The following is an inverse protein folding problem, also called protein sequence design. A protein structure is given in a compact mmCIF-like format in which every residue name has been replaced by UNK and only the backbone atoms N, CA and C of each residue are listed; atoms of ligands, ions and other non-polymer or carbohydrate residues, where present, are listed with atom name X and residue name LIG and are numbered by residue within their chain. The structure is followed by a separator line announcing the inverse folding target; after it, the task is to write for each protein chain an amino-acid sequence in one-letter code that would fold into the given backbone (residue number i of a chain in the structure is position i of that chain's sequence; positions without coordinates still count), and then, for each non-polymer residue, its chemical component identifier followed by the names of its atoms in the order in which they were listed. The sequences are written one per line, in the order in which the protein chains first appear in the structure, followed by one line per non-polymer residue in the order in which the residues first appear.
data_IF_035964149902
#
_entry.id   IF_035964149902
#
_cell.length_a   1.000
_cell.length_b   1.000
_cell.length_c   1.000
_cell.angle_alpha   90.00
_cell.angle_beta   90.00
_cell.angle_gamma   90.00
#
_symmetry.space_group_name_H-M   'P 1'
#
loop_
_entity.id
_entity.type
_entity.pdbx_description
1 polymer ?
#
# COMPACT_ATOMS: atom_id res chain seq x y z
N UNK A 1 28.41 6.09 -17.10
CA UNK A 1 27.14 5.03 -17.63
C UNK A 1 26.01 5.07 -18.06
N UNK A 2 25.85 4.95 -19.13
CA UNK A 2 24.52 5.21 -19.86
C UNK A 2 23.49 4.79 -18.82
N UNK A 3 21.91 5.07 -19.13
CA UNK A 3 20.98 4.77 -18.41
C UNK A 3 20.47 3.23 -19.42
N UNK A 4 20.92 2.89 -20.06
CA UNK A 4 20.82 1.45 -21.05
C UNK A 4 21.84 0.69 -20.23
N UNK A 5 22.73 1.36 -19.68
CA UNK A 5 24.07 0.56 -18.99
C UNK A 5 22.95 0.02 -18.06
N UNK A 6 22.62 0.77 -17.23
CA UNK A 6 22.02 0.78 -15.94
C UNK A 6 20.74 -0.23 -15.79
N UNK A 7 19.96 0.10 -16.91
CA UNK A 7 18.90 -0.44 -17.21
C UNK A 7 19.30 -2.30 -17.27
N UNK A 8 20.29 -2.51 -18.39
CA UNK A 8 21.10 -3.86 -18.74
C UNK A 8 21.68 -4.39 -17.48
N UNK A 9 22.69 -3.65 -16.51
CA UNK A 9 23.35 -4.30 -15.69
C UNK A 9 21.91 -4.78 -14.41
N UNK A 10 20.52 -4.06 -14.12
CA UNK A 10 20.12 -4.33 -13.38
C UNK A 10 18.87 -5.86 -14.09
N UNK A 11 18.60 -5.55 -15.71
CA UNK A 11 17.95 -7.01 -15.78
C UNK A 11 18.49 -7.93 -15.60
N UNK A 12 20.10 -8.15 -15.71
CA UNK A 12 20.83 -9.43 -15.74
C UNK A 12 21.32 -9.25 -14.30
N UNK A 13 21.13 -8.53 -12.95
CA UNK A 13 21.31 -8.75 -11.89
C UNK A 13 20.14 -9.72 -11.02
N UNK A 14 18.95 -9.29 -11.79
CA UNK A 14 17.92 -9.83 -11.66
C UNK A 14 17.54 -11.49 -12.46
N UNK A 15 18.11 -11.28 -13.45
CA UNK A 15 18.22 -13.13 -14.22
C UNK A 15 19.59 -13.60 -13.38
N UNK A 16 20.44 -12.73 -13.11
CA UNK A 16 21.73 -14.20 -12.86
C UNK A 16 21.84 -13.93 -11.31
N UNK A 17 20.67 -13.60 -10.50
CA UNK A 17 21.12 -14.00 -9.22
C UNK A 17 22.45 -13.48 -8.73
N UNK A 18 23.34 -12.65 -9.13
CA UNK A 18 24.48 -12.65 -8.37
C UNK A 18 24.65 -11.35 -7.18
N UNK A 19 25.23 -12.37 -6.22
CA UNK A 19 25.21 -11.59 -4.88
C UNK A 19 26.32 -10.35 -5.05
N UNK A 20 26.44 -9.47 -5.75
CA UNK A 20 27.89 -8.52 -5.38
C UNK A 20 27.43 -7.43 -5.19
N UNK A 21 27.30 -7.06 -4.04
CA UNK A 21 27.70 -5.35 -3.89
C UNK A 21 26.51 -4.68 -4.49
N UNK A 22 25.57 -4.53 -5.69
CA UNK A 22 24.82 -3.48 -6.20
C UNK A 22 23.35 -3.41 -5.22
N UNK A 23 23.18 -2.88 -4.11
CA UNK A 23 21.75 -3.36 -3.31
C UNK A 23 21.15 -3.18 -4.57
N UNK A 24 19.87 -3.96 -4.50
CA UNK A 24 18.73 -4.26 -5.49
C UNK A 24 18.09 -2.70 -4.36
N UNK A 25 18.53 -1.22 -4.44
CA UNK A 25 17.71 -0.64 -4.56
C UNK A 25 17.05 -0.26 -6.59
N UNK A 26 15.74 -0.59 -5.83
CA UNK A 26 14.93 0.05 -4.94
C UNK A 26 13.03 0.11 -5.53
N UNK A 27 13.12 -1.75 -5.06
CA UNK A 27 11.79 -1.82 -5.00
C UNK A 27 11.35 -0.36 -3.90
N UNK A 28 9.91 0.03 -4.18
CA UNK A 28 9.43 1.13 -2.80
C UNK A 28 7.94 1.18 -3.60
N UNK A 29 7.45 1.15 -2.06
CA UNK A 29 5.63 1.16 -2.19
C UNK A 29 5.36 2.84 -2.51
N UNK A 30 4.40 3.25 -3.83
CA UNK A 30 4.15 4.27 -3.83
C UNK A 30 2.56 4.61 -3.09
N UNK A 31 1.99 5.39 -2.78
CA UNK A 31 0.72 5.59 -2.43
C UNK A 31 -0.02 6.41 -3.03
N UNK A 32 -1.20 6.81 -3.48
CA UNK A 32 -1.90 7.79 -4.05
C UNK A 32 -3.52 7.36 -3.52
N UNK A 33 -3.97 8.52 -3.12
CA UNK A 33 -3.25 9.72 -3.24
C UNK A 33 -2.64 10.22 -2.28
N UNK A 34 -2.38 9.32 -1.30
CA UNK A 34 -1.66 10.02 0.13
C UNK A 34 -1.28 8.45 1.07
N UNK A 35 -0.52 8.09 1.77
CA UNK A 35 0.24 7.72 2.98
C UNK A 35 -1.29 7.67 4.24
N UNK A 36 -2.03 9.28 4.28
CA UNK A 36 -2.47 9.22 5.00
C UNK A 36 -3.81 9.55 4.71
N UNK A 37 -4.98 8.58 4.95
CA UNK A 37 -6.08 8.83 4.46
C UNK A 37 -7.29 8.43 5.29
N UNK A 38 -8.44 8.70 4.99
CA UNK A 38 -9.42 9.11 6.21
C UNK A 38 -10.67 7.52 5.83
N UNK A 39 -10.85 6.71 6.62
CA UNK A 39 -12.00 5.78 6.79
C UNK A 39 -12.94 5.86 4.96
N UNK A 40 -13.19 5.00 4.46
CA UNK A 40 -14.80 5.25 3.70
C UNK A 40 -13.51 5.96 1.80
N UNK A 41 -12.37 6.26 2.07
CA UNK A 41 -11.60 6.82 1.34
C UNK A 41 -11.24 5.35 0.17
N UNK A 42 -10.78 5.96 -0.85
CA UNK A 42 -9.97 5.09 -1.66
C UNK A 42 -8.42 5.15 -1.76
N UNK A 43 -7.42 4.51 -1.86
CA UNK A 43 -5.91 4.61 -1.94
C UNK A 43 -5.50 3.39 -2.94
N UNK A 44 -5.04 3.94 -3.83
CA UNK A 44 -4.04 2.59 -4.52
C UNK A 44 -2.38 2.45 -4.27
N UNK A 45 -2.23 1.68 -3.79
CA UNK A 45 -0.61 1.40 -3.16
C UNK A 45 -0.20 0.86 -4.81
N UNK A 46 1.50 1.14 -4.71
CA UNK A 46 2.18 0.52 -6.23
C UNK A 46 3.45 0.49 -6.08
N UNK A 47 3.79 -0.91 -6.23
CA UNK A 47 5.28 -1.35 -6.03
C UNK A 47 6.20 -0.80 -7.08
N UNK A 48 6.98 0.11 -7.26
CA UNK A 48 7.93 0.46 -8.27
C UNK A 48 9.17 0.03 -8.05
N UNK A 49 9.82 0.06 -8.90
CA UNK A 49 11.12 -0.10 -9.03
C UNK A 49 11.96 0.51 -10.21
N UNK A 50 12.83 0.98 -9.62
CA UNK A 50 14.16 1.52 -11.20
C UNK A 50 14.04 0.95 -12.11
N UNK A 51 13.83 -0.58 -12.36
CA UNK A 51 14.05 -1.79 -13.48
C UNK A 51 12.93 -1.56 -14.23
N UNK A 52 13.43 -1.98 -14.79
CA UNK A 52 12.65 -1.46 -16.47
C UNK A 52 12.10 -3.23 -16.08
N UNK A 53 11.20 -4.31 -15.56
CA UNK A 53 11.19 -5.28 -15.40
C UNK A 53 9.85 -5.34 -16.27
N UNK A 54 9.40 -6.77 -16.88
CA UNK A 54 8.27 -6.66 -17.80
C UNK A 54 6.74 -6.86 -16.72
N UNK A 55 5.86 -6.46 -17.50
CA UNK A 55 4.56 -6.73 -16.80
C UNK A 55 3.99 -8.06 -16.34
N UNK A 56 5.13 -9.08 -16.73
CA UNK A 56 4.63 -10.24 -16.25
C UNK A 56 5.68 -11.10 -14.95
N UNK A 57 5.94 -9.93 -14.20
CA UNK A 57 6.73 -9.71 -13.26
C UNK A 57 5.39 -10.32 -11.83
N UNK A 58 5.93 -11.02 -11.09
CA UNK A 58 5.20 -11.64 -10.04
C UNK A 58 5.57 -10.61 -8.88
N UNK A 59 4.25 -9.46 -8.69
CA UNK A 59 4.46 -9.17 -7.67
C UNK A 59 3.63 -9.52 -6.04
N UNK A 60 4.17 -9.61 -5.26
CA UNK A 60 3.40 -10.19 -3.44
C UNK A 60 3.43 -8.80 -2.46
N UNK A 61 2.57 -8.90 -2.38
CA UNK A 61 2.26 -7.75 -1.38
C UNK A 61 2.43 -8.21 0.20
N UNK A 62 2.62 -7.72 0.85
CA UNK A 62 2.70 -7.78 2.79
C UNK A 62 2.00 -6.89 3.06
N UNK A 63 1.30 -7.20 4.29
CA UNK A 63 1.28 -5.63 5.43
C UNK A 63 1.11 -6.44 6.58
N UNK A 64 2.11 -5.70 7.57
CA UNK A 64 2.22 -6.00 8.53
C UNK A 64 3.32 -7.03 8.45
N UNK A 65 4.43 -7.66 7.39
CA UNK A 65 4.93 -8.86 6.95
C UNK A 65 4.48 -10.02 7.05
N UNK A 66 2.72 -9.99 6.70
CA UNK A 66 1.83 -11.26 6.35
C UNK A 66 1.35 -10.95 5.04
N UNK A 67 1.82 -11.91 4.36
CA UNK A 67 1.29 -11.64 2.74
C UNK A 67 -0.06 -11.87 2.40
N UNK A 68 -0.13 -10.71 1.38
CA UNK A 68 -1.59 -10.54 1.15
C UNK A 68 -1.83 -11.35 -0.44
N UNK A 69 -2.92 -11.23 -0.49
CA UNK A 69 -3.19 -12.13 -1.99
C UNK A 69 -4.22 -10.98 -3.00
N UNK A 70 -3.47 -10.26 -3.72
CA UNK A 70 -4.80 -9.34 -4.19
C UNK A 70 -5.60 -9.89 -5.23
N UNK A 71 -6.71 -9.08 -5.54
CA UNK A 71 -7.65 -9.66 -6.28
C UNK A 71 -6.54 -9.88 -7.71
N UNK A 72 -7.34 -10.89 -8.36
CA UNK A 72 -6.87 -11.14 -9.83
C UNK A 72 -6.59 -10.31 -10.70
N UNK A 73 -5.67 -9.75 -11.33
CA UNK A 73 -4.71 -8.57 -12.75
C UNK A 73 -4.42 -7.35 -11.42
N UNK A 74 -4.52 -7.76 -10.26
CA UNK A 74 -3.78 -6.51 -8.88
C UNK A 74 -2.45 -6.74 -9.04
N UNK A 75 -1.72 -7.25 -9.55
CA UNK A 75 -0.25 -7.53 -9.55
C UNK A 75 0.77 -6.58 -8.75
N UNK A 76 0.70 -5.46 -9.92
CA UNK A 76 1.60 -4.00 -9.12
C UNK A 76 0.82 -3.22 -8.42
N UNK A 77 -0.09 -2.87 -8.78
CA UNK A 77 -1.10 -2.47 -7.96
C UNK A 77 -2.10 -3.63 -7.20
N UNK A 78 -2.25 -2.47 -5.67
CA UNK A 78 -2.79 -2.80 -4.86
C UNK A 78 -3.70 -1.69 -4.62
N UNK A 79 -5.43 -2.14 -4.47
CA UNK A 79 -6.47 -1.15 -4.62
C UNK A 79 -6.79 -1.36 -3.58
N UNK A 80 -6.80 -0.35 -2.67
CA UNK A 80 -8.33 -0.19 -1.29
C UNK A 80 -9.22 0.69 -1.33
N UNK A 81 -10.21 -0.27 -1.18
CA UNK A 81 -11.85 0.89 -1.96
C UNK A 81 -12.77 0.03 -1.58
N UNK A 82 -13.68 0.25 -0.18
CA UNK A 82 -12.86 1.40 0.50
C UNK A 82 -11.82 1.03 1.49
N UNK A 83 -11.23 2.10 1.88
CA UNK A 83 -10.37 1.89 3.35
C UNK A 83 -10.84 1.77 4.44
N UNK A 84 -10.29 1.14 5.29
CA UNK A 84 -11.13 0.73 7.41
C UNK A 84 -9.78 0.85 7.75
N UNK A 85 -9.93 0.83 9.23
CA UNK A 85 -9.27 0.28 10.12
C UNK A 85 -8.14 -0.55 10.14
N UNK A 86 -8.78 -1.35 10.06
CA UNK A 86 -8.05 -2.61 9.61
C UNK A 86 -7.26 -2.87 8.12
N UNK A 87 -6.82 -2.17 7.24
CA UNK A 87 -5.69 -1.85 6.44
C UNK A 87 -4.95 -0.90 6.89
N UNK A 88 -4.53 -0.16 7.79
CA UNK A 88 -3.80 0.60 8.59
C UNK A 88 -2.70 -0.39 8.74
N UNK A 89 -1.64 0.10 8.45
CA UNK A 89 0.03 -0.66 8.64
C UNK A 89 0.74 -0.63 7.67
N UNK A 90 1.93 -1.56 7.89
CA UNK A 90 3.60 -1.10 7.30
C UNK A 90 3.02 -2.15 6.22
N UNK A 91 3.29 -1.52 4.86
CA UNK A 91 3.22 -2.69 3.62
C UNK A 91 4.53 -2.34 3.38
N UNK A 92 5.14 -3.96 2.65
CA UNK A 92 5.69 -3.96 1.81
C UNK A 92 5.59 -4.30 0.27
N UNK A 93 6.21 -4.55 -0.56
CA UNK A 93 6.27 -5.36 -1.84
C UNK A 93 7.35 -6.22 -2.05
N UNK A 94 7.20 -7.72 -2.59
CA UNK A 94 8.45 -8.00 -2.97
C UNK A 94 8.11 -8.56 -4.83
N UNK A 95 9.19 -8.76 -5.57
CA UNK A 95 9.23 -9.78 -6.76
C UNK A 95 9.78 -11.05 -6.02
N UNK A 96 8.75 -12.00 -6.57
CA UNK A 96 8.85 -13.39 -6.50
C UNK A 96 9.83 -14.09 -7.59
N UNK A 97 11.23 -14.13 -6.80
CA UNK A 97 12.75 -14.53 -7.87
C UNK A 97 12.69 -15.65 -6.43
N UNK A 98 13.88 -16.44 -7.26
CA UNK A 98 14.77 -17.58 -6.06
C UNK A 98 14.91 -16.96 -5.20
N UNK A 99 15.01 -15.82 -4.88
CA UNK A 99 15.79 -14.98 -3.08
C UNK A 99 14.57 -14.07 -2.78
N UNK A 100 13.70 -13.81 -3.45
CA UNK A 100 12.68 -12.60 -2.95
C UNK A 100 12.74 -11.23 -2.50
N UNK A 101 12.96 -10.55 -3.18
CA UNK A 101 13.63 -8.95 -2.97
C UNK A 101 12.58 -8.29 -2.73
N UNK A 102 13.01 -7.86 -1.09
CA UNK A 102 11.37 -6.95 -1.20
C UNK A 102 11.53 -5.09 -0.78
N UNK A 103 11.18 -4.59 -0.64
CA UNK A 103 10.82 -3.09 -0.46
C UNK A 103 10.96 -2.73 1.12
N UNK A 104 11.33 -1.97 1.27
CA UNK A 104 11.37 -1.12 2.74
C UNK A 104 9.79 -1.02 2.63
N UNK A 105 9.41 -1.30 4.15
CA UNK A 105 7.96 -0.97 4.78
C UNK A 105 7.66 -0.21 4.41
N UNK A 106 6.64 0.74 4.00
CA UNK A 106 5.96 2.01 3.88
C UNK A 106 4.47 2.13 4.48
N UNK A 107 4.30 2.84 5.87
CA UNK A 107 2.96 3.25 6.46
C UNK A 107 1.97 3.75 5.87
N UNK A 108 1.03 2.91 5.85
CA UNK A 108 -0.80 3.52 5.75
C UNK A 108 -1.07 3.53 6.79
N UNK A 109 -1.69 5.23 6.86
CA UNK A 109 -2.49 5.95 8.37
C UNK A 109 -4.11 5.75 7.94
N UNK A 110 -4.85 5.39 9.07
CA UNK A 110 -6.26 5.64 8.67
C UNK A 110 -6.82 6.40 9.62
N UNK A 111 -7.49 7.20 8.68
CA UNK A 111 -8.27 8.18 10.27
C UNK A 111 -9.42 7.85 9.93
N UNK A 112 -9.94 7.74 11.35
CA UNK A 112 -11.24 7.94 11.78
C UNK A 112 -11.97 9.14 11.97
N UNK A 113 -13.30 9.20 11.20
CA UNK A 113 -14.23 10.00 10.81
C UNK A 113 -15.11 10.15 12.38
N UNK A 114 -14.42 10.46 13.50
CA UNK A 114 -15.40 10.49 14.80
C UNK A 114 -15.69 11.60 14.54
N UNK A 115 -16.93 11.70 14.27
CA UNK A 115 -17.87 12.93 14.69
C UNK A 115 -18.33 13.29 16.25
N UNK A 116 -17.87 14.81 16.82
CA UNK A 116 -18.30 14.70 17.93
C UNK A 116 -19.57 15.48 17.37
N UNK A 117 -20.66 14.81 17.68
CA UNK A 117 -21.97 15.45 18.01
C UNK A 117 -22.27 16.39 19.15
N UNK A 118 -22.21 17.28 19.28
CA UNK A 118 -22.76 18.41 20.44
C UNK A 118 -24.40 18.39 20.54
N UNK A 119 -25.52 17.92 21.01
CA UNK A 119 -26.75 18.01 21.34
C UNK A 119 -26.76 19.12 21.32
N UNK A 120 -27.73 19.61 20.84
CA UNK A 120 -28.45 21.00 21.07
C UNK A 120 -29.05 21.03 22.31
N UNK A 121 -29.04 19.77 23.05
CA UNK A 121 -30.14 20.22 24.51
C UNK A 121 -28.74 20.18 25.50
N UNK A 122 -28.40 21.06 26.20
CA UNK A 122 -27.47 21.41 27.25
C UNK A 122 -28.16 20.60 28.32
N UNK A 123 -27.37 19.46 28.76
CA UNK A 123 -27.11 18.58 29.63
C UNK A 123 -26.37 16.98 29.43
N UNK A 124 -25.96 16.65 28.56
CA UNK A 124 -25.65 15.49 28.43
C UNK A 124 -24.60 15.23 27.78
N UNK A 125 -23.49 14.25 28.22
CA UNK A 125 -21.94 14.35 28.59
C UNK A 125 -21.53 13.64 27.05
N UNK A 126 -20.57 14.20 26.40
CA UNK A 126 -19.91 13.66 25.12
C UNK A 126 -20.52 12.20 24.79
N UNK A 127 -21.22 11.80 23.54
CA UNK A 127 -21.36 10.48 23.25
C UNK A 127 -20.47 10.27 21.89
N UNK A 128 -19.48 9.55 22.44
CA UNK A 128 -18.60 8.77 21.02
C UNK A 128 -18.89 7.82 20.75
N UNK A 129 -19.77 8.60 18.97
CA UNK A 129 -20.89 7.44 18.38
C UNK A 129 -19.64 6.69 17.34
N UNK A 130 -19.82 5.76 16.83
CA UNK A 130 -18.61 5.06 16.15
C UNK A 130 -19.39 4.88 14.71
N UNK A 131 -18.81 5.49 13.11
CA UNK A 131 -19.73 5.36 12.22
C UNK A 131 -18.79 4.18 11.33
N UNK A 132 -19.89 3.65 10.61
CA UNK A 132 -19.77 2.94 9.34
C UNK A 132 -20.00 3.31 7.85
N UNK A 133 -19.29 2.98 6.85
CA UNK A 133 -18.93 3.26 6.02
C UNK A 133 -20.21 2.57 5.08
N UNK A 134 -21.19 3.26 4.45
CA UNK A 134 -21.97 2.96 4.02
C UNK A 134 -21.85 3.16 2.11
N UNK A 135 -21.42 4.32 1.99
CA UNK A 135 -21.38 4.07 0.28
C UNK A 135 -20.28 5.59 0.34
N UNK A 136 -19.44 5.50 -1.03
CA UNK A 136 -18.86 6.62 -0.89
C UNK A 136 -18.97 7.84 -0.69
N UNK A 137 -20.35 8.41 -0.02
CA UNK A 137 -20.65 9.55 0.17
C UNK A 137 -22.01 9.48 1.00
N UNK A 138 -22.11 7.95 1.78
CA UNK A 138 -23.12 7.98 2.76
C UNK A 138 -22.60 7.35 4.38
N UNK A 139 -22.87 7.64 5.66
CA UNK A 139 -21.72 7.32 6.78
C UNK A 139 -23.13 7.05 7.42
N UNK A 140 -23.28 5.56 7.96
CA UNK A 140 -24.42 5.65 9.09
C UNK A 140 -23.73 5.49 10.77
N UNK A 141 -24.30 6.61 11.65
CA UNK A 141 -23.80 6.14 12.66
C UNK A 141 -24.63 5.73 13.75
N UNK A 142 -24.33 4.62 14.61
CA UNK A 142 -24.93 4.02 15.48
C UNK A 142 -24.61 4.06 16.74
#
# INVERSE_FOLDING_TARGET
ITELLKNVLCLQQYIKHNTANVPLSELRVKMSPSAVVTEGQRVTLTCSTSCPLTDNTNYIWYLNSRPLTPRENQNKHLILDPVSREDAGNYSCAVKTNKDISSAPKTLTVQSITGTWTPAAAGVSTLTQNCSPMHPSEYECV
#
